data_IF_490064090751
#
_entry.id   IF_490064090751
#
_cell.length_a   1.000
_cell.length_b   1.000
_cell.length_c   1.000
_cell.angle_alpha   90.00
_cell.angle_beta   90.00
_cell.angle_gamma   90.00
#
_symmetry.space_group_name_H-M   'P 1'
#
loop_
_entity.id
_entity.type
_entity.pdbx_description
1 polymer ?
#
# COMPACT_ATOMS: atom_id res chain seq x y z
N UNK A 1 2.64 -21.88 -13.06
CA UNK A 1 1.96 -22.61 -12.03
C UNK A 1 1.13 -21.39 -11.25
N UNK A 2 -0.33 -22.16 -11.39
CA UNK A 2 -1.58 -20.94 -11.05
C UNK A 2 -1.91 -21.70 -9.02
N UNK A 3 -2.51 -21.05 -8.70
CA UNK A 3 -2.14 -21.37 -6.97
C UNK A 3 -3.26 -20.73 -6.46
N UNK A 4 -4.21 -21.63 -5.84
CA UNK A 4 -5.50 -20.41 -5.39
C UNK A 4 -6.70 -21.53 -4.72
N UNK A 5 -7.11 -20.12 -3.67
CA UNK A 5 -7.82 -21.22 -2.85
C UNK A 5 -8.14 -22.67 -2.45
N UNK A 6 -8.04 -23.81 -1.29
CA UNK A 6 -7.92 -25.02 -1.18
C UNK A 6 -6.85 -25.49 -1.27
N UNK A 7 -6.17 -25.27 -2.50
CA UNK A 7 -4.78 -25.71 -2.92
C UNK A 7 -3.59 -26.24 -1.45
N UNK A 8 -3.60 -27.32 -1.86
CA UNK A 8 -2.46 -28.06 -0.76
C UNK A 8 -0.65 -28.45 -1.33
N UNK A 9 0.04 -27.95 -0.46
CA UNK A 9 1.39 -28.30 -0.89
C UNK A 9 2.59 -27.31 -0.59
N UNK A 10 3.75 -27.93 -1.23
CA UNK A 10 5.75 -26.88 -0.90
C UNK A 10 4.82 -25.02 -1.80
N UNK A 11 4.19 -25.32 -2.52
CA UNK A 11 4.51 -24.20 -3.35
C UNK A 11 3.18 -23.08 -2.52
N UNK A 12 2.31 -23.69 -1.92
CA UNK A 12 1.70 -22.48 -0.87
C UNK A 12 2.16 -22.17 0.30
N UNK A 13 3.43 -23.42 1.19
CA UNK A 13 3.74 -22.80 1.38
C UNK A 13 4.99 -21.71 1.55
N UNK A 14 5.17 -21.67 0.01
CA UNK A 14 6.19 -20.89 -0.34
C UNK A 14 5.53 -19.41 -0.42
N UNK A 15 4.70 -19.56 -1.17
CA UNK A 15 3.66 -18.52 -1.25
C UNK A 15 3.38 -17.42 0.29
N UNK A 16 2.87 -18.84 1.10
CA UNK A 16 2.78 -17.87 2.79
C UNK A 16 3.95 -17.51 2.98
N UNK A 17 5.35 -18.24 3.09
CA UNK A 17 6.39 -17.69 3.32
C UNK A 17 6.88 -15.95 3.04
N UNK A 18 6.75 -15.69 1.73
CA UNK A 18 6.55 -14.66 0.94
C UNK A 18 5.95 -13.71 1.22
N UNK A 19 4.91 -13.62 1.45
CA UNK A 19 3.85 -13.23 2.39
C UNK A 19 4.07 -12.44 3.50
N UNK A 20 4.14 -13.54 4.57
CA UNK A 20 4.77 -13.23 6.08
C UNK A 20 6.01 -12.67 5.84
N UNK A 21 6.78 -13.09 4.80
CA UNK A 21 8.15 -11.66 4.77
C UNK A 21 7.66 -10.08 4.54
N UNK A 22 6.99 -9.72 4.20
CA UNK A 22 5.94 -8.46 3.55
C UNK A 22 5.19 -8.40 4.58
N UNK A 23 4.98 -8.80 5.47
CA UNK A 23 4.09 -8.40 6.69
C UNK A 23 2.77 -8.67 6.40
N UNK A 24 2.07 -8.99 5.25
CA UNK A 24 1.33 -9.08 5.37
C UNK A 24 0.67 -10.31 5.70
N UNK A 25 0.96 -11.18 6.31
CA UNK A 25 0.32 -12.30 7.14
C UNK A 25 1.41 -12.01 8.80
N UNK A 26 0.62 -12.34 9.79
CA UNK A 26 1.33 -12.57 11.07
C UNK A 26 2.45 -12.94 11.40
N UNK A 27 3.44 -12.86 12.02
CA UNK A 27 4.73 -13.85 11.93
C UNK A 27 3.88 -14.79 12.39
N UNK A 28 4.44 -16.13 12.23
CA UNK A 28 4.11 -16.88 12.54
C UNK A 28 4.95 -17.63 13.72
N UNK A 29 6.20 -16.60 13.85
CA UNK A 29 6.90 -16.71 14.70
C UNK A 29 6.30 -16.46 16.12
N UNK A 30 5.09 -16.18 16.48
CA UNK A 30 4.65 -15.58 17.80
C UNK A 30 3.58 -16.73 18.44
N UNK A 31 3.42 -17.83 17.41
CA UNK A 31 2.78 -18.84 18.24
C UNK A 31 3.20 -20.12 17.54
N UNK A 32 4.32 -20.46 18.25
CA UNK A 32 5.17 -21.73 18.42
C UNK A 32 5.21 -22.35 19.19
N UNK A 33 3.78 -22.96 19.34
CA UNK A 33 3.16 -23.67 20.28
C UNK A 33 1.36 -24.75 19.73
N UNK A 34 0.91 -24.37 19.20
CA UNK A 34 -0.40 -24.48 18.72
C UNK A 34 -0.40 -24.55 16.79
N UNK A 35 0.92 -24.41 16.10
CA UNK A 35 0.60 -24.61 14.60
C UNK A 35 1.47 -26.04 13.70
N UNK A 36 2.44 -25.99 14.82
CA UNK A 36 3.55 -27.34 14.57
C UNK A 36 2.70 -28.48 14.32
N UNK A 37 1.69 -28.79 14.56
CA UNK A 37 0.83 -29.79 14.89
C UNK A 37 -0.44 -30.70 14.24
N UNK A 38 -0.33 -29.16 12.68
CA UNK A 38 -1.55 -29.89 12.12
C UNK A 38 -1.04 -28.93 10.41
N UNK A 39 -1.15 -29.48 9.30
CA UNK A 39 -1.04 -29.50 7.95
C UNK A 39 -1.26 -27.83 7.51
N UNK A 40 -2.04 -27.11 8.27
CA UNK A 40 -2.31 -25.63 8.19
C UNK A 40 -1.08 -24.92 7.37
N UNK A 41 0.07 -24.94 7.41
CA UNK A 41 1.11 -23.88 6.61
C UNK A 41 1.14 -24.51 5.36
N UNK A 42 0.94 -25.57 4.53
CA UNK A 42 0.41 -26.09 3.16
C UNK A 42 -0.75 -25.94 2.50
N UNK A 43 -1.44 -24.90 3.08
CA UNK A 43 -3.25 -25.24 3.05
C UNK A 43 -3.16 -23.93 2.45
N UNK A 44 -3.69 -23.28 1.41
CA UNK A 44 -4.33 -22.42 1.02
C UNK A 44 -5.54 -21.60 1.51
N UNK A 45 -5.41 -21.09 2.79
CA UNK A 45 -6.66 -20.98 3.73
C UNK A 45 -6.94 -19.47 3.04
N UNK A 46 -8.31 -19.43 3.66
CA UNK A 46 -8.61 -17.85 3.72
C UNK A 46 -7.65 -16.96 4.70
N UNK A 47 -6.82 -16.69 5.29
CA UNK A 47 -6.28 -16.02 5.89
C UNK A 47 -5.13 -15.75 4.55
N UNK A 48 -4.21 -16.74 3.87
CA UNK A 48 -3.91 -16.74 2.81
C UNK A 48 -4.31 -15.78 1.51
N UNK A 49 -5.74 -16.34 1.34
CA UNK A 49 -6.73 -15.34 0.13
C UNK A 49 -6.28 -14.17 0.17
N UNK A 50 -7.21 -13.57 1.78
CA UNK A 50 -7.05 -12.73 1.91
C UNK A 50 -5.41 -11.48 1.84
N UNK A 51 -4.74 -12.03 2.60
CA UNK A 51 -2.91 -11.79 2.49
C UNK A 51 -2.86 -11.53 0.68
N UNK A 52 -3.09 -12.50 0.24
CA UNK A 52 -2.78 -12.14 -2.02
C UNK A 52 -3.47 -11.45 -2.47
N UNK A 53 -4.97 -10.86 -1.81
CA UNK A 53 -5.79 -10.48 -2.17
C UNK A 53 -5.18 -8.76 -1.83
N UNK A 54 -4.38 -8.71 -0.85
CA UNK A 54 -4.31 -7.36 -0.31
C UNK A 54 -2.78 -7.25 -1.15
N UNK A 55 -2.19 -8.25 -1.27
CA UNK A 55 -0.92 -8.11 -2.25
C UNK A 55 -0.98 -7.75 -3.72
N UNK A 56 -1.87 -8.02 -4.04
CA UNK A 56 -2.30 -7.98 -5.49
C UNK A 56 -2.77 -6.15 -5.61
N UNK A 57 -3.88 -5.71 -4.30
CA UNK A 57 -4.38 -4.51 -4.46
C UNK A 57 -3.01 -3.63 -4.69
N UNK A 58 -2.23 -3.87 -3.61
CA UNK A 58 -1.09 -2.86 -3.13
C UNK A 58 -0.11 -2.78 -4.69
N UNK A 59 -0.28 -4.28 -5.15
CA UNK A 59 0.64 -3.91 -6.81
C UNK A 59 0.31 -3.51 -7.93
N UNK A 60 -1.18 -2.93 -7.75
CA UNK A 60 -2.31 -2.86 -8.76
C UNK A 60 -2.51 -4.00 -9.64
N UNK A 61 -2.39 -5.36 -9.67
CA UNK A 61 -2.65 -6.20 -9.99
C UNK A 61 -4.14 -6.38 -10.14
N UNK A 62 -4.89 -7.22 -10.82
CA UNK A 62 -5.93 -8.06 -10.64
C UNK A 62 -6.58 -8.95 -9.47
N UNK A 63 -7.13 -8.35 -8.75
CA UNK A 63 -7.46 -8.91 -7.39
C UNK A 63 -8.71 -9.96 -7.47
N UNK A 64 -8.30 -11.28 -7.97
CA UNK A 64 -9.09 -12.58 -7.84
C UNK A 64 -8.99 -13.12 -6.60
N UNK A 65 -7.82 -13.23 -6.05
CA UNK A 65 -7.02 -13.76 -5.08
C UNK A 65 -6.13 -15.32 -5.18
N UNK A 66 -5.98 -15.01 -7.16
CA UNK A 66 -5.42 -16.24 -7.58
C UNK A 66 -3.80 -15.79 -7.90
N UNK A 67 -3.33 -16.97 -7.14
CA UNK A 67 -1.25 -16.54 -7.37
C UNK A 67 -1.29 -17.11 -8.90
N UNK A 68 -1.17 -16.22 -9.92
CA UNK A 68 -0.58 -16.90 -11.09
C UNK A 68 0.68 -16.55 -11.42
N UNK A 69 1.36 -16.21 -12.77
CA UNK A 69 2.52 -15.99 -13.11
C UNK A 69 2.95 -14.47 -12.95
N UNK A 70 2.02 -13.58 -13.03
CA UNK A 70 2.01 -12.38 -12.23
C UNK A 70 2.44 -12.05 -11.24
N UNK A 71 1.35 -12.57 -10.48
CA UNK A 71 1.29 -12.22 -9.26
C UNK A 71 2.60 -13.02 -8.37
N UNK A 72 2.87 -13.84 -8.99
CA UNK A 72 4.17 -14.93 -8.56
C UNK A 72 5.59 -13.48 -8.90
N UNK A 73 5.51 -13.48 -9.88
CA UNK A 73 6.75 -12.50 -10.40
C UNK A 73 6.97 -11.00 -9.48
N UNK A 74 5.61 -10.57 -8.94
CA UNK A 74 5.58 -9.77 -7.93
C UNK A 74 6.19 -10.21 -6.77
N UNK A 75 6.30 -11.40 -6.34
CA UNK A 75 6.43 -11.58 -4.64
C UNK A 75 7.55 -11.97 -5.07
N UNK A 76 8.40 -12.58 -6.02
CA UNK A 76 9.43 -12.59 -6.25
C UNK A 76 10.41 -11.60 -6.24
N UNK A 77 9.90 -10.35 -7.05
CA UNK A 77 10.54 -9.12 -6.96
C UNK A 77 10.51 -8.47 -5.70
N UNK A 78 9.77 -8.47 -4.63
CA UNK A 78 8.77 -8.16 -3.55
C UNK A 78 10.00 -8.68 -2.29
N UNK A 79 10.68 -9.64 -2.99
CA UNK A 79 11.55 -10.15 -2.00
C UNK A 79 12.98 -9.54 -1.52
N UNK A 80 13.28 -8.94 -2.48
CA UNK A 80 14.66 -8.14 -2.88
C UNK A 80 14.52 -6.95 -2.18
N UNK A 81 15.14 -7.00 -0.78
CA UNK A 81 15.61 -5.69 -0.33
C UNK A 81 17.22 -5.23 -0.79
N UNK A 82 17.30 -3.62 -0.79
CA UNK A 82 18.62 -3.37 -0.98
C UNK A 82 19.65 -3.86 0.18
N UNK A 83 20.43 -4.31 -0.52
CA UNK A 83 21.60 -5.23 0.19
C UNK A 83 21.59 -6.41 0.32
N UNK A 84 20.62 -6.96 0.04
CA UNK A 84 20.35 -8.60 -0.51
C UNK A 84 20.97 -9.39 -1.39
N UNK A 85 21.48 -8.79 -2.29
CA UNK A 85 22.29 -8.90 -3.85
C UNK A 85 22.91 -7.97 -3.99
N UNK A 86 23.76 -8.18 -4.95
CA UNK A 86 24.79 -7.17 -5.72
C UNK A 86 24.07 -6.97 -7.20
N UNK A 87 23.77 -5.68 -7.15
CA UNK A 87 23.13 -5.35 -8.33
C UNK A 87 24.34 -4.59 -9.34
N UNK A 88 23.67 -5.61 -10.92
CA UNK A 88 24.72 -4.38 -11.61
C UNK A 88 23.99 -4.52 -12.93
N UNK A 89 24.43 -3.78 -14.01
CA UNK A 89 24.12 -3.52 -15.15
C UNK A 89 24.56 -5.23 -16.01
N UNK A 90 23.52 -5.68 -16.34
CA UNK A 90 23.97 -6.79 -17.70
C UNK A 90 22.65 -6.53 -18.62
N UNK A 91 23.13 -6.36 -19.16
CA UNK A 91 22.09 -5.89 -20.68
C UNK A 91 21.98 -7.38 -21.37
N UNK A 92 22.53 -8.27 -20.89
CA UNK A 92 21.60 -9.36 -21.70
C UNK A 92 20.39 -10.04 -20.32
N UNK A 93 20.71 -9.65 -19.18
CA UNK A 93 19.68 -9.81 -18.04
C UNK A 93 19.40 -9.38 -17.68
N UNK A 94 18.38 -7.63 -17.73
CA UNK A 94 17.99 -6.61 -16.30
C UNK A 94 17.88 -6.92 -15.53
N UNK A 95 18.36 -6.96 -14.16
CA UNK A 95 18.31 -7.22 -13.08
C UNK A 95 16.96 -6.35 -12.77
N UNK A 96 15.88 -6.78 -11.67
CA UNK A 96 14.65 -6.67 -11.71
C UNK A 96 14.18 -6.63 -10.26
N UNK A 97 12.88 -5.65 -9.48
CA UNK A 97 12.66 -5.62 -7.88
C UNK A 97 12.75 -4.31 -7.73
N UNK A 98 12.30 -4.70 -6.40
CA UNK A 98 11.88 -3.74 -5.40
C UNK A 98 13.58 -3.13 -4.57
N UNK A 99 14.87 -3.53 -4.94
CA UNK A 99 15.76 -3.25 -4.36
C UNK A 99 16.31 -2.54 -5.47
N UNK A 100 16.06 -2.65 -6.86
CA UNK A 100 16.32 -1.58 -7.76
C UNK A 100 16.09 -0.65 -8.19
N UNK A 101 14.34 -0.20 -7.68
CA UNK A 101 13.49 0.45 -7.14
C UNK A 101 13.82 1.31 -6.16
N UNK A 102 14.26 0.72 -5.43
CA UNK A 102 15.13 1.04 -3.55
C UNK A 102 16.30 2.12 -4.25
N UNK A 103 17.15 1.43 -4.77
CA UNK A 103 18.19 1.45 -5.63
C UNK A 103 18.55 2.93 -6.10
N UNK A 104 17.26 3.16 -7.41
CA UNK A 104 17.06 4.39 -8.10
C UNK A 104 16.56 5.83 -7.26
N UNK A 105 15.52 5.39 -6.16
CA UNK A 105 15.02 6.46 -5.61
C UNK A 105 15.95 6.91 -4.85
N UNK A 106 17.12 5.85 -4.35
CA UNK A 106 18.49 6.75 -3.38
C UNK A 106 19.03 7.87 -4.28
N UNK A 107 19.57 7.00 -5.42
CA UNK A 107 20.72 7.87 -6.28
C UNK A 107 19.68 9.24 -6.59
N UNK A 108 18.43 9.00 -7.32
CA UNK A 108 17.52 10.33 -7.50
C UNK A 108 17.68 11.20 -6.25
N UNK A 109 17.44 11.03 -5.19
CA UNK A 109 17.44 11.73 -3.79
C UNK A 109 18.83 12.49 -3.35
N UNK A 110 19.81 11.85 -3.80
CA UNK A 110 21.19 12.17 -3.52
C UNK A 110 21.15 13.04 -4.84
N UNK A 111 20.77 13.22 -5.72
CA UNK A 111 20.54 13.93 -6.98
C UNK A 111 21.58 13.26 -8.20
N UNK A 112 21.68 11.87 -8.51
CA UNK A 112 22.30 11.27 -9.26
C UNK A 112 20.81 10.62 -9.93
N UNK A 113 20.78 11.01 -11.66
CA UNK A 113 19.43 11.00 -11.95
C UNK A 113 19.55 9.86 -12.82
N UNK A 114 19.14 8.74 -12.24
CA UNK A 114 18.54 7.28 -12.82
C UNK A 114 17.56 7.03 -13.30
N UNK A 115 16.98 8.50 -13.34
CA UNK A 115 15.12 8.13 -14.19
C UNK A 115 14.47 7.98 -13.63
N UNK A 116 13.39 7.47 -14.23
CA UNK A 116 12.09 6.87 -12.87
C UNK A 116 12.69 5.62 -12.34
N UNK A 117 12.09 5.16 -10.79
CA UNK A 117 11.65 4.49 -10.09
C UNK A 117 11.52 3.54 -10.53
N UNK A 118 11.65 2.44 -11.63
CA UNK A 118 10.58 1.86 -11.86
C UNK A 118 11.23 0.24 -11.77
N UNK A 119 11.91 0.40 -10.92
CA UNK A 119 12.94 -1.22 -10.70
C UNK A 119 13.61 -2.07 -11.72
N UNK A 120 13.79 -1.44 -13.13
CA UNK A 120 14.60 -2.13 -13.51
C UNK A 120 16.18 -1.16 -13.75
N UNK A 121 16.84 -2.14 -13.66
CA UNK A 121 18.28 -1.74 -13.65
C UNK A 121 19.00 -1.35 -15.18
N UNK A 122 18.92 -0.54 -15.84
CA UNK A 122 19.08 0.39 -17.28
C UNK A 122 20.20 1.00 -16.92
N UNK A 123 20.52 1.28 -18.22
CA UNK A 123 21.79 1.97 -18.38
C UNK A 123 22.06 3.47 -17.97
N UNK A 124 20.47 4.14 -17.62
CA UNK A 124 20.39 5.07 -16.22
C UNK A 124 20.78 5.13 -15.31
N UNK A 125 20.50 3.76 -14.31
CA UNK A 125 20.85 3.31 -13.35
C UNK A 125 22.36 3.06 -13.24
N UNK A 126 23.01 2.66 -14.13
CA UNK A 126 24.47 2.28 -14.25
C UNK A 126 25.26 3.31 -13.98
N UNK A 127 24.53 4.27 -15.31
CA UNK A 127 25.54 5.41 -14.92
C UNK A 127 25.15 6.57 -13.73
N UNK A 128 23.92 6.58 -13.32
CA UNK A 128 23.80 7.76 -12.10
C UNK A 128 24.34 6.29 -10.86
N UNK A 129 24.56 5.39 -10.96
CA UNK A 129 25.73 4.89 -9.68
C UNK A 129 26.98 4.65 -9.90
N UNK A 130 27.69 4.83 -10.92
CA UNK A 130 28.75 5.29 -11.08
C UNK A 130 29.54 6.47 -10.92
N UNK A 131 28.78 7.76 -11.25
CA UNK A 131 28.45 9.10 -10.69
C UNK A 131 28.24 9.34 -9.43
N UNK A 132 27.31 8.24 -8.46
CA UNK A 132 27.14 8.14 -6.94
C UNK A 132 28.69 7.78 -6.37
N UNK A 133 29.04 6.80 -7.14
CA UNK A 133 30.65 5.75 -6.24
C UNK A 133 32.04 7.43 -6.63
N UNK A 134 31.85 7.63 -7.82
CA UNK A 134 32.71 8.59 -8.10
C UNK A 134 32.55 9.79 -7.22
N UNK A 135 31.61 10.57 -6.81
CA UNK A 135 30.76 11.44 -5.74
C UNK A 135 31.25 10.90 -4.22
N UNK A 136 31.20 9.39 -3.80
CA UNK A 136 31.92 9.34 -2.90
C UNK A 136 32.85 8.75 -2.19
N UNK A 137 33.81 8.65 -3.70
CA UNK A 137 34.89 8.43 -3.98
C UNK A 137 35.56 6.84 -3.74
N UNK A 138 34.31 5.90 -4.12
CA UNK A 138 34.64 4.39 -4.24
C UNK A 138 34.75 4.19 -6.02
N UNK A 139 35.08 3.06 -5.54
CA UNK A 139 35.83 2.63 -6.95
C UNK A 139 34.24 2.42 -7.76
N UNK A 140 34.36 2.68 -9.25
CA UNK A 140 32.98 3.28 -10.16
C UNK A 140 33.06 2.42 -10.94
N UNK A 141 32.46 1.00 -10.18
CA UNK A 141 32.92 -0.38 -11.08
C UNK A 141 30.89 -0.39 -11.66
N UNK A 142 30.51 0.75 -10.98
CA UNK A 142 28.83 0.28 -11.69
C UNK A 142 27.99 -1.17 -11.01
N UNK A 143 28.70 -1.34 -10.14
CA UNK A 143 28.36 -2.81 -9.10
C UNK A 143 27.57 -2.17 -7.78
N UNK A 144 26.66 -2.38 -7.38
CA UNK A 144 25.82 -1.98 -6.09
C UNK A 144 26.07 -3.04 -5.28
N UNK A 145 27.75 -3.31 -4.47
CA UNK A 145 28.03 -3.91 -3.39
C UNK A 145 28.17 -3.31 -2.08
N UNK A 146 28.88 -4.15 -1.19
CA UNK A 146 29.05 -4.08 0.15
C UNK A 146 29.23 -2.55 0.48
N UNK A 147 30.54 -1.73 -0.40
CA UNK A 147 31.00 -0.38 0.07
C UNK A 147 29.85 0.22 -0.68
N UNK A 148 29.18 0.33 -1.95
CA UNK A 148 27.78 1.11 -2.42
C UNK A 148 26.92 1.31 -1.17
N UNK A 149 26.76 -0.09 -0.43
CA UNK A 149 25.39 0.26 0.79
C UNK A 149 26.27 0.74 2.07
N UNK A 150 27.02 0.73 2.37
CA UNK A 150 27.97 1.41 3.21
C UNK A 150 28.09 3.17 3.04
N UNK A 151 27.96 3.15 1.98
CA UNK A 151 28.12 4.82 1.57
C UNK A 151 26.75 5.35 1.53
N UNK A 152 25.88 4.68 0.73
CA UNK A 152 24.33 4.92 0.71
C UNK A 152 24.10 5.32 2.29
N UNK A 153 24.48 3.98 3.19
CA UNK A 153 24.01 4.27 5.02
C UNK A 153 24.27 5.20 5.09
N UNK A 154 25.48 6.20 5.43
CA UNK A 154 26.82 7.35 5.37
C UNK A 154 26.06 8.44 5.25
N UNK A 155 25.61 8.51 3.88
CA UNK A 155 25.24 9.95 3.30
C UNK A 155 23.14 10.06 3.48
N UNK A 156 22.64 8.97 3.35
CA UNK A 156 21.32 9.11 3.57
C UNK A 156 21.19 8.93 5.23
N UNK A 157 21.96 8.79 6.09
CA UNK A 157 22.36 9.81 7.38
C UNK A 157 22.71 10.55 7.88
N UNK A 158 23.64 11.05 6.70
CA UNK A 158 23.99 12.78 6.79
C UNK A 158 22.50 13.48 6.87
N UNK A 159 22.24 13.15 5.23
CA UNK A 159 20.84 13.68 4.32
C UNK A 159 19.51 13.88 5.46
N UNK A 160 18.92 12.69 6.36
CA UNK A 160 18.27 12.18 6.87
C UNK A 160 18.59 12.67 8.67
N UNK A 161 19.69 13.13 8.83
CA UNK A 161 20.17 13.73 9.97
C UNK A 161 19.19 15.16 10.24
N UNK A 162 18.31 15.75 9.45
CA UNK A 162 17.05 16.62 9.37
C UNK A 162 15.86 15.51 9.46
N UNK A 163 14.99 14.97 10.06
CA UNK A 163 13.94 14.23 10.42
C UNK A 163 13.60 13.65 9.38
N UNK A 164 14.22 13.25 7.87
CA UNK A 164 13.04 13.34 6.87
C UNK A 164 12.67 12.02 6.31
N UNK A 165 13.71 10.68 7.05
CA UNK A 165 12.99 9.30 6.73
C UNK A 165 12.26 9.17 7.61
N UNK A 166 12.26 9.67 9.38
CA UNK A 166 11.36 9.30 10.06
C UNK A 166 10.16 10.29 10.06
N UNK A 167 10.17 11.76 9.06
CA UNK A 167 9.05 12.24 8.62
C UNK A 167 8.23 11.96 7.02
N UNK A 168 9.13 10.73 6.67
CA UNK A 168 8.44 10.08 5.34
C UNK A 168 7.78 8.98 5.98
N UNK A 169 8.43 8.17 6.52
CA UNK A 169 7.44 7.23 7.31
C UNK A 169 5.85 7.56 8.14
N UNK A 170 6.23 8.93 8.64
CA UNK A 170 5.46 9.86 9.09
C UNK A 170 4.38 10.64 8.22
N UNK A 171 4.92 10.67 7.47
CA UNK A 171 4.19 11.64 6.35
C UNK A 171 3.88 10.22 5.07
N UNK A 172 4.13 9.47 5.22
CA UNK A 172 3.45 8.13 4.41
C UNK A 172 2.64 7.55 5.10
N UNK A 173 2.60 7.41 6.34
CA UNK A 173 1.53 6.99 7.27
C UNK A 173 0.21 8.21 7.58
N UNK A 174 0.75 9.42 7.50
CA UNK A 174 0.26 10.80 7.82
C UNK A 174 -0.50 10.91 6.34
N UNK A 175 0.09 10.73 5.28
CA UNK A 175 -0.48 10.81 3.81
C UNK A 175 -1.50 10.10 3.82
N UNK A 176 -2.28 8.90 4.33
CA UNK A 176 -3.07 7.78 4.53
C UNK A 176 -3.51 8.36 5.85
N UNK A 177 -2.99 9.10 6.72
CA UNK A 177 -4.43 9.89 7.60
C UNK A 177 -4.47 11.18 7.16
N UNK A 178 -4.02 12.13 6.18
CA UNK A 178 -4.25 13.96 5.95
C UNK A 178 -4.87 14.27 4.99
N UNK A 179 -4.67 12.99 3.90
CA UNK A 179 -4.93 13.34 2.37
C UNK A 179 -6.25 13.80 2.02
N UNK A 180 -7.23 14.35 3.43
CA UNK A 180 -8.39 15.02 3.39
C UNK A 180 -8.22 15.94 3.98
N UNK A 181 -7.44 16.95 4.61
CA UNK A 181 -7.14 17.85 5.79
C UNK A 181 -7.86 19.09 4.52
N UNK A 182 -6.82 19.39 3.31
CA UNK A 182 -8.19 20.33 2.55
C UNK A 182 -9.01 20.22 1.92
N UNK A 183 -9.70 19.00 2.12
CA UNK A 183 -10.45 18.23 1.00
C UNK A 183 -12.09 18.77 1.63
N UNK A 184 -13.07 18.80 0.88
CA UNK A 184 -14.18 19.31 0.71
C UNK A 184 -15.42 18.06 0.81
N UNK A 185 -15.43 17.39 1.84
CA UNK A 185 -16.01 15.93 2.22
C UNK A 185 -17.71 16.42 1.99
N UNK A 186 -19.09 15.85 1.40
CA UNK A 186 -20.01 15.95 1.58
C UNK A 186 -20.61 14.84 2.20
N UNK A 187 -21.01 14.84 3.05
CA UNK A 187 -22.23 13.91 3.78
C UNK A 187 -23.47 13.70 3.47
N UNK A 188 -23.77 12.79 3.75
CA UNK A 188 -25.41 12.34 2.51
C UNK A 188 -25.82 11.35 3.27
N UNK A 189 -26.43 11.68 5.06
CA UNK A 189 -27.18 10.47 5.52
C UNK A 189 -28.60 10.57 5.09
N UNK A 190 -28.79 8.92 4.59
CA UNK A 190 -29.85 8.56 3.90
C UNK A 190 -31.28 8.61 4.89
N UNK A 191 -32.40 9.18 4.24
CA UNK A 191 -33.52 9.31 5.28
C UNK A 191 -34.82 8.04 5.17
N UNK A 192 -34.05 7.11 4.81
CA UNK A 192 -35.06 5.99 4.51
C UNK A 192 -34.70 4.62 5.68
N UNK A 193 -35.09 3.87 5.64
CA UNK A 193 -34.60 3.06 6.73
C UNK A 193 -33.69 2.76 7.50
N UNK A 194 -33.51 2.63 8.83
CA UNK A 194 -32.36 3.71 9.68
C UNK A 194 -31.97 4.84 9.56
N UNK A 195 -32.56 5.79 9.00
CA UNK A 195 -31.79 7.59 8.60
C UNK A 195 -31.77 7.71 10.67
N UNK A 196 -32.46 7.14 11.76
CA UNK A 196 -31.66 7.88 12.78
C UNK A 196 -30.07 7.51 13.13
N UNK A 197 -30.03 6.05 12.50
CA UNK A 197 -28.45 5.52 12.60
C UNK A 197 -27.88 5.97 11.62
N UNK A 198 -28.02 6.35 10.51
CA UNK A 198 -27.21 7.09 9.56
C UNK A 198 -26.78 8.60 9.86
N UNK A 199 -27.60 9.36 10.00
CA UNK A 199 -27.91 10.13 11.18
C UNK A 199 -26.50 10.69 12.22
N UNK A 200 -26.71 9.62 13.15
CA UNK A 200 -25.75 9.47 14.36
C UNK A 200 -24.33 9.29 13.86
N UNK A 201 -24.09 8.15 12.39
CA UNK A 201 -22.96 7.53 12.18
C UNK A 201 -22.57 8.92 11.25
N UNK A 202 -22.99 9.38 10.28
CA UNK A 202 -22.82 10.49 10.02
C UNK A 202 -22.21 12.06 10.78
N UNK A 203 -22.77 12.49 11.97
CA UNK A 203 -22.49 13.00 13.10
C UNK A 203 -20.44 12.58 13.88
N UNK A 204 -20.98 11.06 13.80
CA UNK A 204 -19.32 10.58 14.83
C UNK A 204 -18.54 11.00 12.95
N UNK A 205 -19.08 10.60 12.19
CA UNK A 205 -17.90 10.73 10.76
C UNK A 205 -17.03 11.77 10.30
N UNK A 206 -18.21 12.94 10.65
CA UNK A 206 -18.11 14.48 10.79
C UNK A 206 -17.29 14.90 11.29
N UNK A 207 -16.86 14.64 13.33
CA UNK A 207 -16.71 15.26 13.90
C UNK A 207 -15.34 14.27 13.93
N UNK A 208 -14.69 13.29 13.19
CA UNK A 208 -13.70 12.73 13.29
C UNK A 208 -12.86 13.11 12.12
N UNK A 209 -13.47 13.34 10.88
CA UNK A 209 -13.12 14.11 9.83
C UNK A 209 -12.43 15.62 10.10
N UNK A 210 -13.37 16.35 10.69
CA UNK A 210 -13.25 17.79 10.98
C UNK A 210 -12.23 17.92 11.78
N UNK A 211 -12.12 17.25 12.67
CA UNK A 211 -10.96 16.81 13.60
C UNK A 211 -9.25 16.84 13.51
N UNK A 212 -9.49 16.34 11.71
CA UNK A 212 -8.28 15.77 10.99
C UNK A 212 -8.24 16.99 9.69
N UNK A 213 -8.95 18.16 10.24
CA UNK A 213 -8.81 19.26 9.39
C UNK A 213 -9.76 19.45 8.19
N UNK A 214 -10.80 18.24 7.89
CA UNK A 214 -11.57 18.49 6.64
C UNK A 214 -12.56 19.48 6.74
N UNK A 215 -12.96 20.09 5.62
CA UNK A 215 -14.37 20.85 6.01
C UNK A 215 -15.13 19.51 5.59
N UNK A 216 -16.17 19.13 6.43
CA UNK A 216 -17.62 18.43 6.30
C UNK A 216 -18.34 19.58 5.93
N UNK A 217 -19.47 18.65 4.87
CA UNK A 217 -20.77 19.11 5.00
C UNK A 217 -21.97 18.21 4.75
N UNK A 218 -22.91 18.63 5.65
CA UNK A 218 -24.06 17.78 5.45
C UNK A 218 -25.23 18.54 4.48
N UNK A 219 -25.71 17.27 3.87
CA UNK A 219 -26.54 17.74 2.64
C UNK A 219 -27.95 18.21 3.46
N UNK A 220 -28.40 17.88 4.58
CA UNK A 220 -29.92 18.26 4.87
C UNK A 220 -29.70 19.77 6.16
N UNK A 221 -28.50 20.28 6.04
CA UNK A 221 -28.82 21.42 7.18
C UNK A 221 -29.76 22.54 7.02
N UNK A 222 -30.20 22.89 5.69
CA UNK A 222 -31.17 23.61 5.36
C UNK A 222 -32.60 23.21 5.53
N UNK A 223 -33.28 21.57 5.16
CA UNK A 223 -34.68 21.43 5.10
C UNK A 223 -34.35 19.36 5.84
N UNK A 224 -34.71 19.32 7.10
CA UNK A 224 -34.87 18.01 7.37
C UNK A 224 -35.80 16.83 6.96
N UNK A 225 -36.76 17.23 5.93
CA UNK A 225 -37.61 16.28 5.88
C UNK A 225 -37.52 15.69 4.12
N UNK A 226 -36.27 15.87 3.57
CA UNK A 226 -36.79 15.11 1.94
C UNK A 226 -35.04 15.33 1.20
N UNK A 227 -35.15 13.77 1.04
CA UNK A 227 -33.92 13.46 0.49
C UNK A 227 -33.53 13.93 -0.70
N UNK A 228 -32.70 14.63 -0.66
CA UNK A 228 -32.31 15.11 -1.90
C UNK A 228 -31.97 14.15 -3.41
N UNK A 229 -32.51 14.31 -4.40
CA UNK A 229 -32.38 13.36 -5.30
C UNK A 229 -31.12 13.10 -5.51
N UNK A 230 -30.72 12.71 -6.57
CA UNK A 230 -29.10 12.28 -6.92
C UNK A 230 -28.62 13.19 -7.44
N UNK A 231 -29.58 14.04 -8.84
CA UNK A 231 -28.97 15.23 -9.31
C UNK A 231 -28.78 16.48 -8.75
N UNK A 232 -30.11 16.58 -7.21
CA UNK A 232 -29.36 17.90 -6.38
C UNK A 232 -28.62 17.47 -5.72
N UNK A 233 -28.08 16.18 -5.45
CA UNK A 233 -26.92 15.92 -4.88
C UNK A 233 -25.80 16.04 -5.15
N UNK A 234 -25.63 15.76 -6.40
CA UNK A 234 -24.53 16.14 -7.62
C UNK A 234 -24.37 18.03 -7.92
N UNK A 235 -25.49 18.90 -8.09
CA UNK A 235 -25.33 19.93 -8.34
C UNK A 235 -24.79 20.78 -6.82
N UNK A 236 -25.21 20.00 -6.12
CA UNK A 236 -25.14 20.70 -4.36
C UNK A 236 -23.56 20.01 -4.14
N UNK A 237 -22.95 19.35 -4.44
CA UNK A 237 -21.30 18.73 -4.12
C UNK A 237 -20.68 19.87 -5.01
N UNK A 238 -20.87 19.99 -6.46
CA UNK A 238 -20.46 20.85 -7.34
C UNK A 238 -20.64 22.14 -6.81
N UNK A 239 -21.83 22.52 -6.71
CA UNK A 239 -21.26 24.06 -6.17
C UNK A 239 -20.70 24.71 -4.84
N UNK A 240 -20.92 23.12 -3.91
CA UNK A 240 -19.77 23.32 -2.61
C UNK A 240 -18.65 23.65 -2.99
N UNK A 241 -18.07 22.45 -4.32
CA UNK A 241 -16.43 22.01 -4.65
C UNK A 241 -16.24 20.81 -3.85
N UNK A 242 -16.85 20.10 -3.64
CA UNK A 242 -16.79 18.70 -2.86
C UNK A 242 -15.96 18.21 -3.89
N UNK A 243 -15.16 17.50 -3.15
CA UNK A 243 -13.92 16.48 -3.35
C UNK A 243 -14.13 15.27 -3.72
N UNK A 244 -15.72 15.02 -2.70
CA UNK A 244 -15.65 13.33 -2.36
C UNK A 244 -17.54 13.27 -1.47
N UNK A 245 -17.87 12.87 -1.99
CA UNK A 245 -19.50 12.61 -2.00
C UNK A 245 -19.80 11.34 -0.94
N UNK A 246 -20.45 11.10 0.03
CA UNK A 246 -20.40 9.71 0.88
C UNK A 246 -21.53 9.68 1.44
N UNK A 247 -22.55 8.99 1.05
CA UNK A 247 -24.00 8.33 1.15
C UNK A 247 -24.02 7.77 1.60
N UNK A 248 -24.56 7.39 3.34
CA UNK A 248 -24.87 6.86 4.50
C UNK A 248 -26.29 5.78 4.08
N UNK A 249 -26.58 4.82 3.70
CA UNK A 249 -27.59 4.07 3.99
C UNK A 249 -27.46 2.74 4.80
N UNK A 250 -29.03 2.57 5.71
CA UNK A 250 -28.98 1.27 6.01
C UNK A 250 -29.80 0.07 5.17
N UNK A 251 -29.27 -1.22 5.07
CA UNK A 251 -30.38 -1.94 4.66
C UNK A 251 -30.64 -3.28 5.63
N UNK A 252 -31.72 -3.86 5.44
CA UNK A 252 -31.88 -4.78 6.20
C UNK A 252 -32.45 -6.07 5.02
N UNK A 253 -31.50 -7.16 5.69
CA UNK A 253 -31.14 -8.58 5.51
C UNK A 253 -32.18 -9.11 6.67
N UNK A 254 -33.22 -9.87 5.69
CA UNK A 254 -33.89 -11.03 6.99
C UNK A 254 -32.43 -12.49 6.62
N UNK A 255 -32.09 -12.52 8.26
CA UNK A 255 -31.44 -13.80 8.12
C UNK A 255 -32.05 -14.91 9.06
N UNK A 256 -32.35 -15.84 8.79
CA UNK A 256 -33.27 -16.69 9.90
C UNK A 256 -32.43 -17.31 10.92
N UNK A 257 -30.77 -16.71 10.78
CA UNK A 257 -30.15 -17.31 12.03
C UNK A 257 -29.88 -15.79 12.85
N UNK A 258 -30.20 -14.47 12.60
CA UNK A 258 -30.34 -13.27 13.36
C UNK A 258 -31.52 -13.39 14.13
N UNK A 259 -31.02 -13.32 15.71
CA UNK A 259 -32.26 -13.45 16.95
C UNK A 259 -31.99 -11.55 16.82
N UNK A 260 -33.42 -11.18 15.85
CA UNK A 260 -33.34 -9.63 16.05
C UNK A 260 -35.06 -9.89 16.35
#
# INVERSE_FOLDING_TARGET
>A
MVIRHGDTGAAVAEVRARLAHLGLLPDAVTKTAELLSTGAADNFDEVLDRAVRTFQQERGLTVDGIVGPQTFHQLDEARWQLGDRVLRYAPRHLVTGDDVAELQRRLNELGFDSGRADGYFGKNTDTALREFQRGVGVAADGICGPDSFKAFDRLMRTISGGNAARLRDHVSLTSLQTGIADKVVLLDPGSDLGAELCEAVAVRVEGRLAALGTQVLLTHIAQPSSALGEAERADFANRTGADLVVSIHATQLASKRACG
#
